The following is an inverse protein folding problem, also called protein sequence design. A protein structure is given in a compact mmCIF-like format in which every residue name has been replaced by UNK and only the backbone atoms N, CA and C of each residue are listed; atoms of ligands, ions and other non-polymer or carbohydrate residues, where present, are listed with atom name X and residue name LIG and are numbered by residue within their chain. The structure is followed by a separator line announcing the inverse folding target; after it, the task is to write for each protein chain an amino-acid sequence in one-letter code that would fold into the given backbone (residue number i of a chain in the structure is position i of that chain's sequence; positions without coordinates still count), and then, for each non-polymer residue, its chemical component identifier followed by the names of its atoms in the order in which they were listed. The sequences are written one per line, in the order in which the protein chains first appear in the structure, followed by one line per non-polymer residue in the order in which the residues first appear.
data_IF_496838730383
#
_entry.id   IF_496838730383
#
_cell.length_a   1.000
_cell.length_b   1.000
_cell.length_c   1.000
_cell.angle_alpha   90.00
_cell.angle_beta   90.00
_cell.angle_gamma   90.00
#
_symmetry.space_group_name_H-M   'P 1'
#
loop_
_entity.id
_entity.type
_entity.pdbx_description
1 polymer ?
#
# COMPACT_ATOMS: atom_id res chain seq x y z
N UNK A 1 22.50 6.34 51.42
CA UNK A 1 21.65 5.73 51.40
C UNK A 1 20.94 5.69 49.68
N UNK A 2 21.97 6.65 49.19
CA UNK A 2 21.29 7.12 47.40
C UNK A 2 21.73 6.77 46.35
N UNK A 3 22.57 5.58 46.65
CA UNK A 3 23.33 4.86 45.04
C UNK A 3 22.50 3.66 44.23
N UNK A 4 21.63 3.15 45.35
CA UNK A 4 21.06 1.92 45.22
C UNK A 4 19.57 2.54 43.88
N UNK A 5 19.40 3.52 44.27
CA UNK A 5 17.91 4.00 43.83
C UNK A 5 17.83 4.44 41.85
N UNK A 6 19.27 4.68 41.78
CA UNK A 6 19.54 4.93 40.24
C UNK A 6 19.74 4.18 39.41
N UNK A 7 20.14 2.73 40.02
CA UNK A 7 20.87 1.45 39.33
C UNK A 7 19.45 0.71 38.82
N UNK A 8 18.41 0.95 39.37
CA UNK A 8 17.06 0.22 39.07
C UNK A 8 16.51 1.43 37.75
N UNK A 9 16.43 2.79 37.76
CA UNK A 9 15.93 3.59 37.01
C UNK A 9 16.40 3.42 35.63
N UNK A 10 18.05 3.27 35.24
CA UNK A 10 18.47 2.93 34.40
C UNK A 10 18.18 1.42 33.23
N UNK A 11 17.98 0.24 34.48
CA UNK A 11 17.67 -1.08 34.03
C UNK A 11 16.55 -0.99 33.87
N UNK A 12 15.70 -0.48 34.23
CA UNK A 12 14.45 -0.05 33.76
C UNK A 12 13.99 0.34 31.79
N UNK A 13 14.67 1.48 31.86
CA UNK A 13 15.00 2.31 30.51
C UNK A 13 15.69 0.97 29.31
N UNK A 14 16.53 0.28 29.58
CA UNK A 14 17.31 -0.72 28.50
C UNK A 14 16.48 -1.57 28.83
N UNK A 15 14.96 -2.31 29.63
CA UNK A 15 14.16 -2.87 28.93
C UNK A 15 13.21 -2.37 27.82
N UNK A 16 12.73 -1.28 28.18
CA UNK A 16 12.13 -1.02 27.40
C UNK A 16 12.34 -0.16 25.76
N UNK A 17 13.58 -0.19 26.36
CA UNK A 17 14.50 0.38 24.65
C UNK A 17 14.73 -1.25 24.04
N UNK A 18 15.09 -2.18 24.44
CA UNK A 18 15.05 -3.16 24.04
C UNK A 18 13.81 -3.96 23.52
N UNK A 19 12.34 -3.83 24.12
CA UNK A 19 11.14 -4.03 23.78
C UNK A 19 10.32 -3.28 22.34
N UNK A 20 11.29 -2.38 22.02
CA UNK A 20 10.60 -1.19 21.06
C UNK A 20 11.34 -1.56 19.36
N UNK A 21 12.87 -2.34 20.03
CA UNK A 21 13.14 -2.95 18.71
C UNK A 21 13.08 -4.35 18.26
N UNK A 22 12.26 -4.98 18.73
CA UNK A 22 11.55 -6.69 18.21
C UNK A 22 10.00 -6.46 17.79
N UNK A 23 9.78 -5.18 17.42
CA UNK A 23 8.54 -4.87 15.92
C UNK A 23 9.44 -5.71 14.78
N UNK A 24 9.32 -7.41 14.74
CA UNK A 24 9.70 -7.92 13.41
C UNK A 24 8.99 -7.20 12.55
N UNK A 25 9.44 -6.81 11.39
CA UNK A 25 9.11 -6.10 10.14
C UNK A 25 8.54 -7.30 9.64
N UNK A 26 6.92 -7.10 9.56
CA UNK A 26 6.24 -8.07 8.83
C UNK A 26 6.70 -7.88 7.37
N UNK A 27 8.15 -8.47 6.57
CA UNK A 27 8.63 -8.76 5.14
C UNK A 27 7.52 -9.26 4.55
N UNK A 28 6.33 -8.37 3.89
CA UNK A 28 5.71 -8.61 3.19
C UNK A 28 6.53 -9.29 1.74
N UNK A 29 6.45 -10.47 1.18
CA UNK A 29 6.96 -10.63 0.02
C UNK A 29 6.64 -10.23 -1.08
N UNK A 30 7.61 -10.04 -1.91
CA UNK A 30 7.48 -8.76 -3.16
C UNK A 30 6.35 -9.25 -3.59
N UNK A 31 5.43 -8.82 -4.52
CA UNK A 31 4.65 -9.82 -6.09
C UNK A 31 5.44 -9.57 -7.25
N UNK A 32 5.44 -11.08 -7.70
CA UNK A 32 5.87 -11.25 -8.87
C UNK A 32 4.67 -11.11 -10.22
N UNK A 33 4.60 -9.97 -10.89
CA UNK A 33 3.60 -10.03 -12.23
C UNK A 33 2.99 -11.67 -12.78
N UNK A 34 2.08 -12.26 -12.98
CA UNK A 34 1.36 -12.75 -13.58
C UNK A 34 1.04 -12.35 -14.95
N UNK A 35 1.99 -12.60 -15.94
CA UNK A 35 1.32 -12.59 -17.45
C UNK A 35 0.45 -13.39 -18.04
N UNK A 36 -1.15 -12.78 -17.98
CA UNK A 36 -1.91 -14.11 -18.94
C UNK A 36 -3.10 -14.42 -18.02
N UNK A 37 -3.91 -13.43 -17.20
CA UNK A 37 -4.66 -14.40 -16.44
C UNK A 37 -6.06 -13.79 -16.58
N UNK A 38 -7.05 -14.60 -17.22
CA UNK A 38 -8.71 -14.39 -17.47
C UNK A 38 -9.51 -14.35 -16.01
N UNK A 39 -9.71 -13.21 -15.72
CA UNK A 39 -10.24 -13.27 -14.78
C UNK A 39 -11.41 -12.76 -15.07
N UNK A 40 -12.39 -13.32 -14.43
CA UNK A 40 -13.96 -12.96 -14.30
C UNK A 40 -14.74 -12.43 -13.72
N UNK A 41 -15.35 -10.95 -13.22
CA UNK A 41 -15.89 -9.95 -12.31
C UNK A 41 -17.61 -11.19 -12.49
N UNK A 42 -17.96 -11.95 -11.97
CA UNK A 42 -19.24 -12.57 -11.81
C UNK A 42 -20.28 -11.69 -10.69
N UNK A 43 -21.35 -10.94 -10.69
CA UNK A 43 -22.17 -9.90 -10.10
C UNK A 43 -23.17 -11.04 -9.66
N UNK A 44 -22.84 -11.38 -8.38
CA UNK A 44 -24.50 -12.81 -7.98
C UNK A 44 -24.87 -11.50 -7.33
N UNK A 45 -25.78 -10.54 -8.16
CA UNK A 45 -26.71 -9.94 -7.52
C UNK A 45 -28.12 -10.75 -7.43
N UNK A 46 -28.26 -11.67 -6.81
CA UNK A 46 -29.94 -12.17 -7.22
C UNK A 46 -30.93 -10.77 -6.66
N UNK A 47 -31.06 -9.70 -7.31
CA UNK A 47 -32.55 -9.10 -6.85
C UNK A 47 -32.69 -8.63 -8.65
N UNK A 48 -34.24 -8.32 -8.35
CA UNK A 48 -35.10 -8.37 -9.71
C UNK A 48 -34.74 -7.22 -10.48
N UNK A 49 -34.93 -7.43 -12.01
CA UNK A 49 -35.75 -7.07 -12.91
C UNK A 49 -34.79 -5.10 -13.42
N UNK A 50 -34.42 -5.09 -14.21
CA UNK A 50 -34.49 -3.92 -14.41
C UNK A 50 -33.25 -3.45 -15.64
N UNK A 51 -33.20 -3.37 -16.99
CA UNK A 51 -31.71 -3.82 -17.57
C UNK A 51 -31.02 -2.24 -17.73
N UNK A 52 -29.29 -2.78 -18.34
CA UNK A 52 -28.44 -2.15 -18.82
C UNK A 52 -27.68 -1.10 -18.19
N UNK A 53 -26.34 -1.23 -17.90
CA UNK A 53 -25.45 -2.22 -18.47
C UNK A 53 -24.14 -1.83 -17.43
N UNK A 54 -24.24 -2.91 -16.58
CA UNK A 54 -22.87 -3.09 -15.65
C UNK A 54 -21.72 -3.64 -16.14
N UNK A 55 -20.56 -3.23 -16.25
CA UNK A 55 -19.31 -3.55 -17.16
C UNK A 55 -18.71 -5.00 -16.26
N UNK A 56 -18.75 -5.64 -16.66
CA UNK A 56 -18.13 -6.73 -16.06
C UNK A 56 -17.05 -6.51 -16.51
N UNK A 57 -15.85 -5.96 -15.41
CA UNK A 57 -14.44 -5.54 -16.29
C UNK A 57 -13.56 -6.25 -15.58
N UNK A 58 -12.75 -7.01 -16.80
CA UNK A 58 -12.29 -8.25 -15.72
C UNK A 58 -10.90 -7.83 -15.74
N UNK A 59 -10.29 -8.89 -14.81
CA UNK A 59 -9.38 -8.23 -13.72
C UNK A 59 -7.85 -7.97 -14.86
N UNK A 60 -8.11 -8.42 -16.24
CA UNK A 60 -7.01 -7.61 -16.97
C UNK A 60 -7.41 -6.77 -17.58
N UNK A 61 -8.73 -6.09 -17.92
CA UNK A 61 -9.06 -4.27 -17.74
C UNK A 61 -8.96 -3.46 -17.01
N UNK A 62 -9.05 -4.27 -15.67
CA UNK A 62 -8.42 -3.21 -14.29
C UNK A 62 -7.32 -3.13 -14.17
N UNK A 63 -6.27 -4.15 -14.33
CA UNK A 63 -4.62 -3.97 -14.62
C UNK A 63 -4.07 -2.67 -15.66
N UNK A 64 -4.99 -2.83 -16.89
CA UNK A 64 -4.70 -1.98 -17.27
C UNK A 64 -5.17 -0.94 -17.40
N UNK A 65 -6.14 -0.43 -16.97
CA UNK A 65 -6.39 0.82 -16.65
C UNK A 65 -5.49 1.69 -15.66
N UNK A 66 -5.18 0.57 -14.08
CA UNK A 66 -4.37 0.94 -13.62
C UNK A 66 -3.01 1.39 -13.72
N UNK A 67 -2.53 0.73 -14.87
CA UNK A 67 -1.15 0.86 -15.26
C UNK A 67 -1.54 2.36 -16.22
N UNK A 68 -2.45 2.34 -17.17
CA UNK A 68 -2.47 3.75 -17.75
C UNK A 68 -2.34 5.00 -16.91
N UNK A 69 -3.24 4.78 -15.49
CA UNK A 69 -3.28 5.77 -15.28
C UNK A 69 -1.88 5.58 -13.98
N UNK A 70 -0.88 4.89 -13.52
CA UNK A 70 -0.15 4.41 -12.54
C UNK A 70 0.41 5.92 -11.97
N UNK A 71 0.88 6.75 -12.88
CA UNK A 71 1.71 8.42 -12.30
C UNK A 71 0.68 9.18 -11.79
N UNK A 72 -0.34 9.07 -12.00
CA UNK A 72 -1.75 9.90 -11.82
C UNK A 72 -1.54 9.27 -10.14
N UNK A 73 -1.95 8.08 -10.03
CA UNK A 73 -2.31 7.42 -8.80
C UNK A 73 -1.60 7.42 -7.75
N UNK A 74 0.08 6.67 -8.49
CA UNK A 74 1.31 6.95 -7.54
C UNK A 74 1.36 8.46 -7.04
N UNK A 75 1.21 9.23 -7.86
CA UNK A 75 1.42 10.52 -6.98
C UNK A 75 0.57 11.52 -6.18
N UNK A 76 -0.73 10.77 -6.63
CA UNK A 76 -1.74 11.29 -5.36
C UNK A 76 -1.74 10.82 -4.03
N UNK A 77 -1.40 9.15 -4.19
CA UNK A 77 -1.30 8.31 -3.06
C UNK A 77 0.20 8.85 -2.18
N UNK A 78 1.20 8.88 -2.83
CA UNK A 78 2.28 9.64 -2.29
C UNK A 78 1.96 10.82 -1.74
N UNK A 79 1.66 11.76 -2.52
CA UNK A 79 1.29 13.00 -1.94
C UNK A 79 -0.05 12.86 -0.17
N UNK A 80 -0.25 11.95 0.13
CA UNK A 80 -0.68 11.39 1.73
C UNK A 80 0.16 11.29 2.08
N UNK A 81 0.86 10.49 1.93
CA UNK A 81 1.42 9.66 2.60
C UNK A 81 3.01 10.37 3.10
N UNK A 82 3.25 10.67 2.24
CA UNK A 82 4.39 11.65 2.22
C UNK A 82 4.72 12.83 2.09
N UNK A 83 3.72 14.26 2.31
CA UNK A 83 3.60 15.04 1.90
C UNK A 83 4.56 16.33 1.84
N UNK A 84 6.16 15.85 2.63
CA UNK A 84 6.93 16.60 2.53
C UNK A 84 8.15 15.99 1.36
N UNK A 85 8.20 15.44 0.92
CA UNK A 85 8.74 14.36 -0.47
C UNK A 85 8.53 14.53 -1.89
N UNK A 86 9.50 14.29 -2.61
CA UNK A 86 9.58 14.75 -4.16
C UNK A 86 8.95 13.34 -4.75
N UNK A 87 8.40 13.64 -5.29
CA UNK A 87 7.55 12.05 -6.19
C UNK A 87 8.83 12.04 -7.77
N UNK A 88 8.89 11.34 -7.85
CA UNK A 88 9.75 10.81 -8.96
C UNK A 88 8.61 9.63 -10.14
N UNK A 89 8.32 8.91 -9.97
CA UNK A 89 7.58 8.33 -10.98
C UNK A 89 6.97 6.60 -10.49
N UNK A 90 6.32 6.01 -11.14
CA UNK A 90 5.33 5.21 -10.66
C UNK A 90 5.75 3.33 -11.37
N UNK A 91 6.07 2.77 -10.55
CA UNK A 91 6.83 0.97 -11.54
C UNK A 91 5.14 1.23 -12.22
N UNK A 92 5.34 0.07 -12.97
CA UNK A 92 3.98 -0.74 -13.22
C UNK A 92 3.45 -1.20 -12.41
N UNK A 93 1.78 -1.18 -12.11
CA UNK A 93 1.12 -1.81 -10.96
C UNK A 93 1.02 -3.12 -11.32
N UNK A 94 1.75 -3.85 -10.04
CA UNK A 94 1.50 -5.46 -10.17
C UNK A 94 0.74 -5.79 -10.20
N UNK A 95 0.15 -7.19 -10.38
CA UNK A 95 -1.07 -7.68 -9.73
C UNK A 95 -0.55 -9.26 -9.85
N UNK A 96 -1.27 -9.68 -8.50
CA UNK A 96 -1.41 -11.38 -8.13
C UNK A 96 -2.54 -11.37 -7.33
N UNK A 97 -2.74 -13.07 -7.40
CA UNK A 97 -4.18 -13.77 -6.80
C UNK A 97 -3.68 -14.08 -5.67
N UNK A 98 -4.66 -13.91 -5.06
CA UNK A 98 -4.76 -14.62 -3.25
C UNK A 98 -5.64 -15.22 -2.72
N UNK A 99 -5.54 -16.81 -2.16
CA UNK A 99 -6.87 -17.51 -2.23
C UNK A 99 -8.26 -16.78 -1.81
N UNK A 100 -8.98 -17.58 -1.97
CA UNK A 100 -10.31 -16.64 -1.38
C UNK A 100 -10.88 -15.34 -2.77
N UNK A 101 -10.80 -15.96 -3.66
CA UNK A 101 -11.00 -14.39 -4.78
C UNK A 101 -10.91 -13.07 -4.38
N UNK A 102 -9.46 -13.44 -3.51
CA UNK A 102 -8.98 -12.09 -3.52
C UNK A 102 -7.75 -11.37 -4.60
N UNK A 103 -7.72 -9.91 -4.89
CA UNK A 103 -6.78 -9.64 -5.74
C UNK A 103 -5.75 -8.73 -4.82
N UNK A 104 -4.44 -8.55 -5.20
CA UNK A 104 -3.40 -7.76 -4.60
C UNK A 104 -2.68 -7.03 -5.94
N UNK A 105 -3.12 -5.37 -5.59
CA UNK A 105 -2.19 -4.72 -6.20
C UNK A 105 -1.08 -4.34 -5.83
N UNK A 106 0.12 -3.99 -6.33
CA UNK A 106 1.17 -3.29 -5.44
C UNK A 106 1.90 -2.17 -6.86
N UNK A 107 1.93 -1.04 -5.84
CA UNK A 107 2.05 0.04 -6.17
C UNK A 107 3.37 0.44 -5.86
N UNK A 108 4.43 0.31 -6.65
CA UNK A 108 5.39 0.57 -5.97
C UNK A 108 6.01 2.17 -6.85
N UNK A 109 6.46 3.41 -5.66
CA UNK A 109 6.01 4.66 -6.00
C UNK A 109 8.19 4.89 -5.48
N UNK A 110 8.63 5.45 -6.62
CA UNK A 110 9.65 6.08 -6.37
C UNK A 110 9.93 7.80 -6.02
N UNK A 111 10.70 8.17 -5.04
CA UNK A 111 10.92 9.30 -4.64
C UNK A 111 11.79 9.68 -3.82
N UNK A 112 12.40 11.15 -3.67
CA UNK A 112 13.73 11.62 -3.42
C UNK A 112 12.92 13.02 -2.20
N UNK A 113 13.94 13.04 -1.18
CA UNK A 113 14.00 14.65 -0.75
C UNK A 113 14.93 15.30 -0.72
N UNK A 114 15.12 17.02 -1.05
CA UNK A 114 16.00 17.83 -0.95
C UNK A 114 16.58 18.20 0.20
N UNK A 115 17.28 17.16 0.69
CA UNK A 115 18.39 17.13 1.91
C UNK A 115 19.77 17.40 1.49
N UNK A 116 20.15 18.78 1.82
CA UNK A 116 21.59 19.40 1.63
C UNK A 116 22.66 18.61 1.38
N UNK A 117 22.37 17.80 2.13
CA UNK A 117 24.06 16.62 2.46
C UNK A 117 23.72 15.41 1.62
N UNK A 118 22.42 15.00 1.06
CA UNK A 118 22.31 13.55 0.81
C UNK A 118 21.07 13.54 -0.16
N UNK A 119 21.13 13.75 -1.65
CA UNK A 119 20.00 13.03 -2.41
C UNK A 119 19.78 11.68 -2.57
N UNK A 120 18.62 10.81 -1.70
CA UNK A 120 18.42 9.55 -1.94
C UNK A 120 17.11 9.43 -2.40
N UNK A 121 17.21 8.42 -3.74
CA UNK A 121 16.20 7.65 -3.89
C UNK A 121 15.39 7.16 -2.68
N UNK A 122 14.30 6.83 -2.96
CA UNK A 122 13.60 5.93 -2.05
C UNK A 122 12.26 5.26 -2.75
N UNK A 123 12.04 3.77 -2.95
CA UNK A 123 10.83 3.60 -2.92
C UNK A 123 9.97 3.26 -1.60
N UNK A 124 8.84 3.56 -2.21
CA UNK A 124 7.60 3.16 -1.24
C UNK A 124 6.41 1.89 -1.77
N UNK A 125 6.62 1.04 -1.47
CA UNK A 125 5.69 -0.02 -1.76
C UNK A 125 4.33 0.26 -1.12
N UNK A 126 2.99 0.20 -1.73
CA UNK A 126 1.40 0.13 -1.39
C UNK A 126 1.13 -0.81 -1.55
N UNK A 127 0.67 -2.13 -0.82
CA UNK A 127 -0.14 -2.94 -1.20
C UNK A 127 -1.84 -2.78 -0.68
N UNK A 128 -2.51 -3.37 -1.88
CA UNK A 128 -4.10 -2.52 -1.90
C UNK A 128 -4.90 -3.99 -2.52
N UNK A 129 -5.80 -4.60 -1.50
CA UNK A 129 -6.09 -5.80 -1.48
C UNK A 129 -7.55 -5.60 -2.09
N UNK A 130 -8.27 -6.09 -2.69
CA UNK A 130 -9.34 -6.16 -3.10
C UNK A 130 -10.29 -7.99 -3.35
N UNK A 131 -11.08 -7.83 -2.61
CA UNK A 131 -11.92 -9.06 -2.43
C UNK A 131 -13.46 -9.00 -2.97
N UNK A 132 -14.27 -9.86 -3.67
CA UNK A 132 -15.16 -9.94 -4.59
C UNK A 132 -16.05 -8.27 -4.77
N UNK A 133 -15.14 -7.59 -5.40
CA UNK A 133 -15.48 -6.13 -5.76
C UNK A 133 -15.49 -4.89 -4.81
N UNK A 134 -14.79 -5.44 -4.22
CA UNK A 134 -14.57 -4.56 -2.54
C UNK A 134 -13.26 -4.60 -1.99
N UNK A 135 -13.29 -3.33 -1.97
CA UNK A 135 -11.68 -2.71 -0.87
C UNK A 135 -12.02 -3.68 0.04
N UNK A 136 -10.50 -4.05 0.58
CA UNK A 136 -10.66 -4.70 1.94
C UNK A 136 -9.38 -3.70 2.26
N UNK A 137 -8.24 -3.49 2.19
CA UNK A 137 -7.20 -2.99 2.52
C UNK A 137 -6.21 -2.64 2.13
N UNK A 138 -5.78 -1.67 2.32
CA UNK A 138 -4.41 -1.13 1.92
C UNK A 138 -3.07 -0.54 2.67
N UNK A 139 -2.45 -1.19 2.63
CA UNK A 139 -1.07 -0.81 3.52
C UNK A 139 0.35 -0.80 2.61
N UNK A 140 1.40 0.33 3.43
CA UNK A 140 2.73 0.46 3.20
C UNK A 140 3.00 -0.63 3.54
N UNK A 141 4.08 -1.92 2.80
CA UNK A 141 4.40 -2.68 3.09
C UNK A 141 6.13 -2.68 2.70
N UNK A 142 6.91 -1.62 2.42
CA UNK A 142 7.70 -1.32 2.46
C UNK A 142 8.21 0.13 2.05
N UNK A 143 8.81 0.68 3.28
CA UNK A 143 9.36 2.22 2.95
C UNK A 143 10.37 2.69 4.02
N UNK A 144 11.98 3.25 3.67
CA UNK A 144 12.85 3.21 4.31
C UNK A 144 12.67 3.93 5.17
N UNK A 145 12.99 3.52 6.37
CA UNK A 145 13.12 3.29 7.88
C UNK A 145 12.95 4.79 8.00
N UNK A 146 13.86 5.78 7.32
CA UNK A 146 13.99 6.83 8.09
C UNK A 146 13.10 7.97 7.74
N UNK A 147 11.90 7.48 7.06
CA UNK A 147 11.14 8.67 7.08
C UNK A 147 9.56 7.87 7.17
N UNK A 148 8.98 7.50 8.32
CA UNK A 148 7.59 6.91 8.37
C UNK A 148 6.53 7.34 7.60
N UNK A 149 5.80 6.82 6.60
CA UNK A 149 4.61 6.94 5.97
C UNK A 149 3.33 7.29 6.99
N UNK A 150 3.23 8.98 6.57
CA UNK A 150 1.69 9.31 7.36
C UNK A 150 0.32 9.07 6.84
N UNK A 151 -0.32 9.67 7.20
CA UNK A 151 -2.09 9.58 6.84
C UNK A 151 -2.56 8.54 6.17
N UNK A 152 -2.09 7.33 6.74
CA UNK A 152 -2.55 6.11 6.21
C UNK A 152 -3.89 5.57 5.60
N UNK A 153 -5.09 6.29 6.64
CA UNK A 153 -6.36 6.52 6.66
C UNK A 153 -6.91 7.15 5.55
N UNK A 154 -5.88 7.90 4.73
CA UNK A 154 -6.79 8.87 4.04
C UNK A 154 -6.20 8.13 2.80
N UNK A 155 -4.97 7.66 2.37
CA UNK A 155 -4.31 6.71 1.12
C UNK A 155 -5.43 5.35 1.16
N UNK A 156 -6.03 4.54 2.60
CA UNK A 156 -6.94 4.11 2.33
C UNK A 156 -8.14 4.35 1.24
N UNK A 157 -8.53 5.80 2.06
CA UNK A 157 -9.98 6.05 1.37
C UNK A 157 -9.80 6.80 0.29
N UNK A 158 -8.32 7.15 -0.04
CA UNK A 158 -8.46 7.40 -1.83
C UNK A 158 -8.69 5.96 -2.29
N UNK A 159 -7.89 4.95 -2.38
CA UNK A 159 -8.05 3.72 -2.90
C UNK A 159 -9.05 3.29 -3.20
N UNK A 160 -10.03 3.46 -2.18
CA UNK A 160 -11.48 3.35 -1.89
C UNK A 160 -12.01 3.49 -3.03
N UNK A 161 -11.91 4.75 -2.78
CA UNK A 161 -12.88 5.91 -3.88
C UNK A 161 -12.74 5.26 -5.11
N UNK A 162 -11.17 5.06 -5.44
CA UNK A 162 -10.70 5.36 -6.80
C UNK A 162 -11.50 3.94 -7.78
N UNK A 163 -11.58 2.75 -6.38
CA UNK A 163 -12.16 1.55 -7.01
C UNK A 163 -13.75 1.55 -7.56
N UNK A 164 -14.64 3.01 -6.35
CA UNK A 164 -16.03 3.00 -7.01
C UNK A 164 -15.68 4.15 -8.00
N UNK A 165 -15.06 4.50 -8.63
CA UNK A 165 -14.68 5.56 -9.89
C UNK A 165 -14.82 4.94 -10.71
N UNK A 166 -14.25 3.83 -11.13
CA UNK A 166 -13.60 2.48 -12.39
C UNK A 166 -14.70 1.59 -12.62
#
# INVERSE_FOLDING_TARGET
MLRTKFACLWGFALIIAVMFCFCSPVFAHPIYPVLGLEWSFTTVHKFSQGGSSKADFSGYELSKTLNENRDEIGRNLFSIIHPNANYDYTEPILMAKEPGNKVVFEIPIHWHRDLVAVQRNHLTRIRWQIGNHQHLKAEVTDDYFTFPSTHLTEMNDSLRLLLNGL
#
